data_IF_147907761590
#
_entry.id   IF_147907761590
#
_cell.length_a   1.000
_cell.length_b   1.000
_cell.length_c   1.000
_cell.angle_alpha   90.00
_cell.angle_beta   90.00
_cell.angle_gamma   90.00
#
_symmetry.space_group_name_H-M   'P 1'
#
loop_
_entity.id
_entity.type
_entity.pdbx_description
1 polymer ?
#
# COMPACT_ATOMS: atom_id res chain seq x y z
N UNK A 1 -12.78 5.68 13.88
CA UNK A 1 -11.58 6.30 14.28
C UNK A 1 -10.24 5.69 12.64
N UNK A 2 -10.16 6.02 11.87
CA UNK A 2 -9.36 5.61 11.00
C UNK A 2 -7.50 5.20 11.22
N UNK A 3 -6.80 4.43 10.86
CA UNK A 3 -5.85 4.39 11.02
C UNK A 3 -4.60 4.45 10.12
N UNK A 4 -3.42 4.30 9.96
CA UNK A 4 -2.71 4.74 9.12
C UNK A 4 -2.01 3.54 8.69
N UNK A 5 -2.57 3.20 7.56
CA UNK A 5 -1.79 0.99 7.57
C UNK A 5 -0.40 1.80 6.05
N UNK A 6 0.07 0.97 6.04
CA UNK A 6 1.35 0.73 4.95
C UNK A 6 1.60 -0.41 4.37
N UNK A 7 1.74 -0.54 3.02
CA UNK A 7 1.61 -1.83 2.17
C UNK A 7 3.25 -1.64 1.44
N UNK A 8 3.59 -2.58 1.78
CA UNK A 8 5.13 -2.44 1.22
C UNK A 8 4.89 -3.92 0.49
N UNK A 9 5.30 -3.92 -0.88
CA UNK A 9 5.00 -4.06 -1.62
C UNK A 9 3.90 -5.12 -1.54
N UNK A 10 2.87 -4.76 -3.21
CA UNK A 10 1.35 -5.28 -3.41
C UNK A 10 1.33 -6.67 -3.46
N UNK A 11 1.92 -7.15 -4.47
CA UNK A 11 1.56 -8.22 -5.15
C UNK A 11 0.20 -8.42 -5.32
N UNK A 12 0.31 -9.74 -5.64
CA UNK A 12 -1.65 -10.47 -6.35
C UNK A 12 -2.16 -9.99 -4.76
N UNK A 13 -2.17 -10.34 -4.05
CA UNK A 13 -3.11 -10.44 -2.77
C UNK A 13 -3.20 -9.22 -2.03
N UNK A 14 -1.67 -8.32 -2.08
CA UNK A 14 -2.08 -7.32 -1.12
C UNK A 14 -2.44 -5.95 -1.70
N UNK A 15 -2.87 -5.86 -3.35
CA UNK A 15 -2.70 -4.88 -4.34
C UNK A 15 -4.67 -4.95 -3.86
N UNK A 16 -5.42 -5.79 -3.78
CA UNK A 16 -7.02 -5.95 -3.49
C UNK A 16 -7.49 -5.79 -1.85
N UNK A 17 -6.34 -5.79 -1.15
CA UNK A 17 -6.40 -5.79 0.24
C UNK A 17 -6.22 -4.31 0.58
N UNK A 18 -5.49 -4.11 0.04
CA UNK A 18 -5.37 -2.63 0.06
C UNK A 18 -6.44 -1.90 0.20
N UNK A 19 -6.79 -1.98 -1.09
CA UNK A 19 -8.09 -1.55 -1.85
C UNK A 19 -9.15 -1.52 -0.56
N UNK A 20 -9.75 -2.44 -0.13
CA UNK A 20 -10.35 -3.02 1.16
C UNK A 20 -10.22 -2.04 1.86
N UNK A 21 -9.10 -1.82 2.55
CA UNK A 21 -8.59 -0.89 3.57
C UNK A 21 -8.82 0.40 3.45
N UNK A 22 -8.53 1.12 2.09
CA UNK A 22 -8.39 2.46 1.58
C UNK A 22 -9.95 2.59 1.59
N UNK A 23 -10.60 1.71 1.22
CA UNK A 23 -12.25 1.88 1.13
C UNK A 23 -13.46 1.74 2.50
N UNK A 24 -12.38 1.19 3.48
CA UNK A 24 -12.80 1.01 4.91
C UNK A 24 -13.01 2.29 5.38
N UNK A 25 -12.50 3.62 4.93
CA UNK A 25 -11.54 5.14 5.29
C UNK A 25 -10.54 4.88 6.04
N UNK A 26 -9.57 3.40 6.11
CA UNK A 26 -8.55 3.97 6.63
C UNK A 26 -7.44 5.02 6.00
N UNK A 27 -6.57 5.40 6.48
CA UNK A 27 -5.30 6.42 5.78
C UNK A 27 -4.87 5.00 4.72
N UNK A 28 -4.21 4.67 3.69
CA UNK A 28 -3.46 4.02 3.11
C UNK A 28 -2.48 4.28 2.53
N UNK A 29 -0.97 3.92 3.04
CA UNK A 29 0.16 4.21 1.90
C UNK A 29 0.92 3.12 1.63
N UNK A 30 0.99 3.50 -0.19
CA UNK A 30 1.63 1.66 -0.36
C UNK A 30 2.84 2.25 -1.38
N UNK A 31 3.83 1.09 -1.15
CA UNK A 31 5.21 1.24 -1.99
C UNK A 31 5.33 0.02 -2.45
N UNK A 32 5.97 -0.06 -3.69
CA UNK A 32 5.79 -1.23 -4.28
C UNK A 32 7.23 -0.73 -5.10
N UNK A 33 7.97 -1.85 -5.44
CA UNK A 33 9.11 -1.93 -6.07
C UNK A 33 9.20 -1.51 -7.76
N UNK A 34 7.52 -2.33 -8.17
CA UNK A 34 7.36 -1.88 -9.32
C UNK A 34 6.71 -0.64 -9.34
N UNK A 35 7.09 0.74 -9.41
CA UNK A 35 6.56 1.77 -8.77
C UNK A 35 5.11 2.29 -10.32
N UNK A 36 5.17 1.23 -11.33
CA UNK A 36 3.64 1.24 -11.96
C UNK A 36 2.67 0.63 -11.44
N UNK A 37 3.01 -0.28 -10.46
CA UNK A 37 2.14 -1.14 -9.88
C UNK A 37 1.52 -0.39 -8.63
N UNK A 38 2.44 0.35 -8.39
CA UNK A 38 1.49 1.56 -7.47
C UNK A 38 1.13 2.77 -7.68
N UNK A 39 1.27 3.26 -8.73
CA UNK A 39 0.88 4.18 -9.46
C UNK A 39 -1.08 3.88 -9.89
N UNK A 40 -0.95 2.48 -10.44
CA UNK A 40 -1.92 1.91 -10.78
C UNK A 40 -3.04 1.88 -9.42
N UNK A 41 -2.86 1.60 -8.46
CA UNK A 41 -3.22 1.43 -7.05
C UNK A 41 -3.84 2.58 -6.90
N UNK A 42 -2.88 3.67 -7.07
CA UNK A 42 -3.49 4.96 -6.30
C UNK A 42 -4.46 6.02 -7.32
N UNK A 43 -5.15 5.45 -8.40
CA UNK A 43 -5.36 5.57 -9.82
C UNK A 43 -6.70 4.85 -9.28
N UNK A 44 -6.79 3.85 -8.73
CA UNK A 44 -8.38 3.24 -8.37
C UNK A 44 -8.50 3.34 -7.10
N UNK A 45 -8.06 3.50 -6.15
CA UNK A 45 -8.03 3.37 -4.88
C UNK A 45 -7.24 4.74 -4.50
N UNK A 46 -8.43 5.27 -3.14
CA UNK A 46 -7.79 6.40 -2.50
C UNK A 46 -6.29 6.02 -1.62
N UNK A 47 -5.91 6.67 -1.49
CA UNK A 47 -4.32 6.66 -0.50
C UNK A 47 -3.08 7.27 -0.81
N UNK A 48 -1.90 7.16 -0.48
CA UNK A 48 -0.92 7.47 -0.96
C UNK A 48 0.40 6.31 -1.46
N UNK A 49 1.06 7.48 -2.17
CA UNK A 49 1.87 6.50 -2.88
C UNK A 49 3.39 6.80 -1.90
N UNK A 50 4.14 6.04 -1.23
CA UNK A 50 5.69 6.66 -0.91
C UNK A 50 6.32 6.32 -2.06
N UNK A 51 7.57 6.66 -2.00
CA UNK A 51 9.06 6.35 -2.75
C UNK A 51 9.82 5.61 -2.58
N UNK A 52 10.12 5.46 -0.71
CA UNK A 52 10.77 3.88 -0.67
C UNK A 52 9.87 3.59 0.88
N UNK A 53 10.19 2.15 1.17
CA UNK A 53 10.01 1.56 1.96
C UNK A 53 9.97 2.06 3.18
N UNK A 54 10.95 3.31 3.74
CA UNK A 54 10.90 4.10 5.18
C UNK A 54 10.33 4.94 4.73
N UNK A 55 9.74 5.46 4.08
CA UNK A 55 8.70 6.93 3.77
C UNK A 55 7.22 5.62 4.08
N UNK A 56 7.14 4.87 3.35
CA UNK A 56 5.85 4.08 3.66
C UNK A 56 5.99 4.23 4.79
N UNK A 57 6.47 3.44 5.75
CA UNK A 57 6.19 3.05 7.13
C UNK A 57 5.98 4.00 7.76
N UNK A 58 6.65 5.80 7.85
CA UNK A 58 6.66 6.52 8.37
C UNK A 58 5.56 6.79 9.52
N UNK A 59 5.27 6.86 10.35
CA UNK A 59 4.17 7.00 11.72
C UNK A 59 2.83 6.16 11.19
N UNK A 60 3.13 4.96 10.34
CA UNK A 60 1.92 3.67 10.60
C UNK A 60 1.74 3.24 11.72
N UNK A 61 0.49 2.81 12.07
CA UNK A 61 -0.04 2.14 12.67
C UNK A 61 0.04 0.37 12.52
N UNK A 62 -0.09 0.30 11.33
CA UNK A 62 -0.08 -0.91 10.89
C UNK A 62 1.17 -1.44 9.74
N UNK A 63 1.97 -2.19 9.48
CA UNK A 63 2.47 -2.19 8.19
C UNK A 63 2.14 -3.71 7.77
N UNK A 64 2.02 -4.08 6.47
CA UNK A 64 1.68 -5.13 5.82
C UNK A 64 3.05 -5.29 4.62
N UNK A 65 3.77 -6.71 4.96
CA UNK A 65 4.36 -6.67 3.41
C UNK A 65 4.18 -7.91 3.02
N UNK A 66 4.20 -7.40 1.56
CA UNK A 66 3.56 -8.29 0.56
C UNK A 66 5.13 -8.60 -0.32
N UNK A 67 5.47 -9.74 -0.16
CA UNK A 67 6.55 -9.79 -1.51
C UNK A 67 6.14 -10.12 -2.98
N UNK A 68 6.36 -9.44 -4.13
CA UNK A 68 6.40 -9.57 -4.91
C UNK A 68 6.57 -11.51 -5.54
N UNK A 69 5.69 -11.79 -6.24
CA UNK A 69 6.09 -13.20 -6.30
C UNK A 69 7.15 -13.48 -7.10
N UNK A 70 8.39 -13.43 -6.81
CA UNK A 70 9.27 -13.82 -7.68
C UNK A 70 8.86 -14.94 -8.57
N UNK A 71 8.80 -15.41 -9.51
CA UNK A 71 8.83 -16.47 -9.89
C UNK A 71 9.43 -16.39 -11.48
#
# INVERSE_FOLDING_TARGET
MSCKVSFIGLGVMGYPMAGYISKAGHNVTVYNRTKSKAEKWIKEYKGSLAETPMDAVNDSDYIFTFSEAIT
#
